data_IF_354637517836
#
_entry.id   IF_354637517836
#
_cell.length_a   1.000
_cell.length_b   1.000
_cell.length_c   1.000
_cell.angle_alpha   90.00
_cell.angle_beta   90.00
_cell.angle_gamma   90.00
#
_symmetry.space_group_name_H-M   'P 1'
#
loop_
_entity.id
_entity.type
_entity.pdbx_description
1 polymer ?
#
# COMPACT_ATOMS: atom_id res chain seq x y z
N UNK A 1 53.41 -62.36 -7.84
CA UNK A 1 54.39 -60.95 -7.30
C UNK A 1 53.77 -59.78 -8.16
N UNK A 2 52.81 -59.12 -7.44
CA UNK A 2 52.84 -57.47 -6.22
C UNK A 2 53.38 -56.90 -7.27
N UNK A 3 53.14 -55.73 -7.41
CA UNK A 3 52.97 -54.45 -6.91
C UNK A 3 51.37 -53.67 -6.71
N UNK A 4 50.51 -53.51 -6.06
CA UNK A 4 49.39 -52.48 -6.26
C UNK A 4 50.04 -51.26 -6.17
N UNK A 5 50.19 -50.34 -6.97
CA UNK A 5 50.55 -48.89 -6.75
C UNK A 5 49.50 -47.71 -7.23
N UNK A 6 48.71 -47.41 -5.88
CA UNK A 6 47.79 -46.49 -5.13
C UNK A 6 46.69 -45.59 -6.20
N UNK A 7 45.87 -46.16 -5.90
CA UNK A 7 44.41 -45.35 -5.63
C UNK A 7 44.73 -44.15 -4.44
N UNK A 8 44.90 -42.62 -5.61
CA UNK A 8 44.46 -41.64 -4.57
C UNK A 8 44.77 -40.76 -5.48
N UNK A 9 44.30 -40.11 -6.68
CA UNK A 9 44.34 -39.18 -7.35
C UNK A 9 42.81 -38.00 -6.78
N UNK A 10 42.79 -37.53 -6.02
CA UNK A 10 42.09 -36.10 -5.20
C UNK A 10 40.33 -36.45 -6.04
N UNK A 11 39.77 -37.24 -6.33
CA UNK A 11 38.08 -36.08 -5.62
C UNK A 11 38.27 -35.95 -4.38
N UNK A 12 38.57 -34.68 -4.04
CA UNK A 12 38.55 -33.72 -2.81
C UNK A 12 38.35 -32.68 -2.78
N UNK A 13 38.13 -31.66 -4.50
CA UNK A 13 38.28 -30.47 -5.05
C UNK A 13 37.14 -30.24 -5.96
N UNK A 14 36.21 -30.75 -5.49
CA UNK A 14 34.56 -29.64 -6.43
C UNK A 14 33.55 -29.96 -5.68
N UNK A 15 33.47 -30.02 -4.22
CA UNK A 15 32.19 -30.12 -3.06
C UNK A 15 32.73 -29.39 -2.15
N UNK A 16 33.98 -28.32 -1.96
CA UNK A 16 33.94 -27.19 -1.34
C UNK A 16 34.25 -25.96 -1.62
N UNK A 17 33.28 -25.32 -2.67
CA UNK A 17 33.10 -24.04 -3.08
C UNK A 17 31.68 -23.94 -3.56
N UNK A 18 30.50 -24.62 -2.94
CA UNK A 18 29.06 -24.42 -3.16
C UNK A 18 28.77 -24.69 -1.88
N UNK A 19 29.45 -24.74 -0.49
CA UNK A 19 28.41 -24.98 0.81
C UNK A 19 29.22 -23.00 1.74
N UNK A 20 29.62 -22.16 0.89
CA UNK A 20 29.02 -20.98 1.98
C UNK A 20 28.54 -19.91 1.47
N UNK A 21 27.78 -19.84 0.33
CA UNK A 21 27.28 -18.84 -0.10
C UNK A 21 25.81 -18.96 -0.60
N UNK A 22 25.01 -19.97 0.49
CA UNK A 22 23.60 -20.07 0.59
C UNK A 22 23.22 -18.90 1.46
N UNK A 23 23.47 -17.46 1.28
CA UNK A 23 22.83 -16.69 2.12
C UNK A 23 21.74 -16.59 1.05
N UNK A 24 20.42 -17.09 1.68
CA UNK A 24 19.01 -16.48 1.61
C UNK A 24 19.04 -15.04 0.95
N UNK A 25 19.25 -15.22 -0.19
CA UNK A 25 18.89 -13.42 -0.89
C UNK A 25 17.74 -13.77 -1.84
N UNK A 26 17.01 -13.59 -0.25
CA UNK A 26 15.55 -13.48 -0.87
C UNK A 26 15.44 -12.10 -2.13
N UNK A 27 14.56 -13.17 -2.92
CA UNK A 27 14.73 -12.03 -4.08
C UNK A 27 13.05 -11.00 -3.43
N UNK A 28 13.71 -9.61 -3.76
CA UNK A 28 13.12 -8.58 -2.84
C UNK A 28 12.74 -7.78 -4.41
N UNK A 29 11.26 -7.18 -4.26
CA UNK A 29 10.81 -6.40 -5.80
C UNK A 29 11.14 -5.46 -5.31
N UNK A 30 11.20 -4.76 -4.41
CA UNK A 30 11.84 -3.15 -4.01
C UNK A 30 12.83 -3.58 -2.63
N UNK A 31 14.20 -3.19 -3.45
CA UNK A 31 15.09 -3.80 -2.10
C UNK A 31 15.02 -1.93 -1.71
N UNK A 32 14.75 -1.01 -2.66
CA UNK A 32 14.73 0.23 -1.58
C UNK A 32 13.88 0.09 -0.56
N UNK A 33 12.89 -0.35 -0.46
CA UNK A 33 11.80 -0.13 0.25
C UNK A 33 11.87 -1.91 1.49
N UNK A 34 12.50 -2.50 1.25
CA UNK A 34 12.82 -3.87 2.01
C UNK A 34 14.32 -4.36 2.25
N UNK A 35 14.82 -3.87 3.92
CA UNK A 35 16.53 -4.44 3.35
C UNK A 35 16.74 -5.46 4.88
N UNK A 36 17.70 -6.18 4.59
CA UNK A 36 18.62 -6.81 5.47
C UNK A 36 19.21 -6.88 6.51
N UNK A 37 19.19 -6.47 7.58
CA UNK A 37 20.88 -5.87 8.09
C UNK A 37 21.87 -6.77 8.67
N UNK A 38 22.84 -6.47 8.88
CA UNK A 38 24.06 -7.49 9.04
C UNK A 38 23.89 -8.45 9.76
N UNK A 39 23.10 -8.25 11.08
CA UNK A 39 22.54 -9.15 12.17
C UNK A 39 21.34 -10.35 11.68
N UNK A 40 20.98 -9.67 10.48
CA UNK A 40 19.88 -10.93 9.37
C UNK A 40 18.32 -10.77 9.69
N UNK A 41 18.18 -9.18 10.17
CA UNK A 41 16.60 -9.01 10.71
C UNK A 41 16.22 -7.98 9.40
N UNK A 42 14.97 -8.93 8.85
CA UNK A 42 14.11 -7.76 7.97
C UNK A 42 13.68 -6.85 8.20
N UNK A 43 13.41 -5.47 7.59
CA UNK A 43 12.96 -4.32 7.77
C UNK A 43 12.82 -3.26 6.93
N UNK A 44 11.36 -2.92 6.83
CA UNK A 44 10.63 -1.63 5.75
C UNK A 44 11.45 -0.16 5.97
N UNK A 45 12.00 0.21 4.90
CA UNK A 45 12.12 1.86 5.19
C UNK A 45 11.19 2.55 4.27
N UNK A 46 10.87 3.39 5.18
CA UNK A 46 9.98 4.11 4.27
C UNK A 46 10.56 5.66 3.95
N UNK A 47 9.64 6.49 3.06
CA UNK A 47 10.84 7.56 2.41
C UNK A 47 10.76 8.18 3.42
N UNK A 48 10.56 8.75 4.47
CA UNK A 48 10.94 9.31 5.57
C UNK A 48 12.23 8.97 6.66
N UNK A 49 12.86 8.02 5.92
CA UNK A 49 14.04 6.98 6.73
C UNK A 49 13.49 6.24 7.90
N UNK A 50 12.22 6.46 8.32
CA UNK A 50 11.47 5.27 8.99
C UNK A 50 11.78 4.00 9.24
N UNK A 51 12.05 2.98 9.70
CA UNK A 51 12.54 1.70 10.03
C UNK A 51 11.06 1.17 10.71
N UNK A 52 10.54 -0.30 10.26
CA UNK A 52 9.66 -0.38 10.70
C UNK A 52 10.07 -2.12 10.60
N UNK A 53 10.29 -2.95 11.81
CA UNK A 53 10.50 -4.11 12.14
C UNK A 53 9.58 -5.15 12.03
N UNK A 54 8.14 -4.29 12.55
CA UNK A 54 6.96 -5.61 12.84
C UNK A 54 5.73 -4.89 12.21
N UNK A 55 5.16 -5.42 11.83
CA UNK A 55 3.39 -5.59 11.51
C UNK A 55 2.30 -5.96 12.39
N UNK A 56 1.83 -4.85 12.62
CA UNK A 56 0.93 -4.47 13.43
C UNK A 56 -0.40 -5.82 12.66
N UNK A 57 -1.13 -6.26 13.15
CA UNK A 57 -1.99 -7.35 13.29
C UNK A 57 -3.25 -7.05 14.23
N UNK A 58 -3.90 -7.87 13.95
CA UNK A 58 -5.34 -7.71 14.80
C UNK A 58 -5.03 -8.18 15.62
N UNK A 59 -4.37 -9.14 16.55
CA UNK A 59 -3.44 -10.22 17.41
C UNK A 59 -2.37 -9.82 18.17
N UNK A 60 -1.64 -9.16 17.28
CA UNK A 60 -0.44 -9.00 17.71
C UNK A 60 0.55 -8.11 16.92
N UNK A 61 1.48 -8.13 17.24
CA UNK A 61 2.77 -7.50 16.48
C UNK A 61 3.85 -8.87 16.16
N UNK A 62 3.79 -8.32 14.96
CA UNK A 62 4.89 -10.05 14.69
C UNK A 62 5.72 -9.64 13.60
N UNK A 63 7.42 -10.21 13.37
CA UNK A 63 8.34 -9.45 12.86
C UNK A 63 7.96 -9.08 11.22
N UNK A 64 8.22 -8.35 10.37
CA UNK A 64 7.96 -8.16 9.04
C UNK A 64 8.60 -9.45 7.96
N UNK A 65 9.43 -10.19 8.32
CA UNK A 65 10.28 -11.32 8.10
C UNK A 65 8.32 -12.61 7.93
N UNK A 66 7.92 -12.98 9.46
CA UNK A 66 6.88 -13.65 8.97
C UNK A 66 5.79 -13.47 8.44
N UNK A 67 5.77 -12.08 8.50
CA UNK A 67 4.09 -11.32 7.83
C UNK A 67 4.12 -11.03 6.28
N UNK A 68 5.28 -10.45 5.29
CA UNK A 68 5.94 -10.03 4.09
C UNK A 68 5.92 -10.82 3.47
N UNK A 69 5.55 -10.86 1.84
CA UNK A 69 5.78 -11.48 1.23
C UNK A 69 7.27 -10.85 0.20
N UNK A 70 8.41 -10.37 1.00
CA UNK A 70 9.03 -9.60 0.22
C UNK A 70 9.11 -9.72 -1.95
N UNK A 71 9.03 -11.67 -1.92
CA UNK A 71 9.10 -11.28 -3.71
C UNK A 71 8.56 -10.00 -4.50
N UNK A 72 7.25 -9.48 -3.44
CA UNK A 72 5.90 -9.02 -4.25
C UNK A 72 5.39 -7.57 -3.79
N UNK A 73 5.79 -7.41 -2.05
CA UNK A 73 5.78 -6.39 -1.21
C UNK A 73 6.04 -5.03 -2.18
N UNK A 74 5.20 -4.04 -2.25
CA UNK A 74 5.81 -3.08 -2.66
C UNK A 74 4.58 -1.98 -2.03
N UNK A 75 4.42 -0.32 -2.65
CA UNK A 75 3.12 0.84 -2.70
C UNK A 75 2.66 0.37 -3.56
N UNK A 76 1.28 0.07 -3.25
CA UNK A 76 -0.38 0.10 -3.93
C UNK A 76 -0.23 0.51 -5.53
N UNK A 77 0.23 1.73 -4.89
CA UNK A 77 0.26 2.47 -6.87
C UNK A 77 1.26 2.01 -7.73
N UNK A 78 2.31 1.00 -7.51
CA UNK A 78 2.77 0.31 -8.20
C UNK A 78 2.73 -0.90 -8.54
N UNK A 79 1.76 -0.92 -8.60
CA UNK A 79 0.35 -2.71 -8.82
C UNK A 79 -0.10 -1.74 -10.18
N UNK A 80 0.11 -2.19 -11.58
CA UNK A 80 -0.93 -1.70 -12.65
C UNK A 80 -2.28 -1.73 -12.52
N UNK A 81 -3.05 -3.20 -11.86
CA UNK A 81 -4.38 -3.30 -11.73
C UNK A 81 -5.15 -2.10 -10.73
N UNK A 82 -4.41 -1.89 -9.79
CA UNK A 82 -4.58 -0.89 -8.39
C UNK A 82 -4.12 0.48 -8.87
N UNK A 83 -3.17 1.03 -9.74
CA UNK A 83 -2.90 2.17 -10.05
C UNK A 83 -3.66 3.35 -11.27
N UNK A 84 -4.48 2.32 -12.33
CA UNK A 84 -5.74 2.92 -13.32
C UNK A 84 -6.80 3.14 -12.04
N UNK A 85 -6.93 2.12 -11.16
CA UNK A 85 -8.57 2.99 -10.21
C UNK A 85 -7.96 4.05 -9.40
N UNK A 86 -7.20 4.53 -9.25
CA UNK A 86 -6.81 6.30 -8.86
C UNK A 86 -7.43 7.02 -9.78
N UNK A 87 -7.68 6.61 -10.50
CA UNK A 87 -8.81 7.44 -11.55
C UNK A 87 -8.82 9.35 -11.97
N UNK A 88 -7.64 10.02 -11.56
CA UNK A 88 -7.57 10.75 -11.53
C UNK A 88 -5.92 11.26 -11.59
N UNK A 89 -5.59 12.43 -12.56
CA UNK A 89 -4.20 12.64 -12.73
C UNK A 89 -3.42 13.05 -11.85
N UNK A 90 -3.70 13.84 -10.95
CA UNK A 90 -3.01 14.53 -9.43
C UNK A 90 -2.29 13.28 -8.64
N UNK A 91 -3.61 12.74 -7.89
CA UNK A 91 -2.62 10.99 -7.49
C UNK A 91 -2.19 10.41 -8.22
N UNK A 92 -2.45 10.03 -9.90
CA UNK A 92 -1.31 9.53 -10.53
C UNK A 92 0.27 10.10 -10.67
N UNK A 93 0.34 11.32 -10.66
CA UNK A 93 1.34 11.57 -10.87
C UNK A 93 2.23 11.87 -9.00
N UNK A 94 1.30 12.32 -8.23
CA UNK A 94 1.29 12.29 -6.54
C UNK A 94 1.12 11.15 -5.86
N UNK A 95 1.29 9.52 -6.00
CA UNK A 95 0.75 8.49 -5.54
C UNK A 95 0.78 8.96 -3.62
N UNK A 96 -0.30 8.25 -3.16
CA UNK A 96 -0.49 8.04 -1.86
C UNK A 96 0.60 7.31 -1.45
N UNK A 97 1.74 7.29 -0.49
CA UNK A 97 2.80 6.33 0.15
C UNK A 97 2.65 5.65 1.78
N UNK A 98 0.90 5.50 1.87
CA UNK A 98 0.85 5.46 2.77
C UNK A 98 -0.02 4.01 2.75
N UNK A 99 -0.12 3.07 1.52
CA UNK A 99 -0.77 1.54 0.95
C UNK A 99 0.33 1.02 0.47
N UNK A 100 0.29 -0.25 1.32
CA UNK A 100 1.35 -1.18 0.95
C UNK A 100 0.24 -2.25 0.58
N UNK A 101 1.00 -3.42 -0.33
CA UNK A 101 0.44 -4.38 -0.88
C UNK A 101 1.25 -5.44 -1.17
N UNK A 102 1.50 -6.80 -0.70
CA UNK A 102 2.09 -8.17 -1.26
C UNK A 102 1.29 -8.76 -2.01
N UNK A 103 1.89 -9.95 -2.23
CA UNK A 103 0.45 -10.62 -3.17
C UNK A 103 -0.54 -11.53 -2.48
N UNK A 104 -0.17 -11.50 -0.80
CA UNK A 104 -1.29 -12.07 0.33
C UNK A 104 -2.16 -10.73 1.05
N UNK A 105 -2.08 -9.30 0.88
CA UNK A 105 -2.50 -8.81 2.29
C UNK A 105 -2.32 -7.34 2.02
N UNK A 106 -3.01 -6.69 2.16
CA UNK A 106 -2.80 -5.40 1.88
C UNK A 106 -2.57 -4.53 3.33
N UNK A 107 -1.53 -3.46 3.43
CA UNK A 107 -1.11 -2.79 4.20
C UNK A 107 -1.63 -1.65 4.56
N UNK A 108 -1.59 -1.03 5.60
CA UNK A 108 -1.60 0.61 5.95
C UNK A 108 -0.60 1.17 6.52
N UNK A 109 0.18 2.36 6.14
CA UNK A 109 1.10 3.00 6.75
C UNK A 109 0.56 3.82 7.86
N UNK A 110 0.44 4.02 9.05
CA UNK A 110 0.02 4.83 10.02
C UNK A 110 1.18 5.87 11.09
N UNK A 111 1.52 7.14 10.59
CA UNK A 111 2.23 8.03 11.56
C UNK A 111 1.16 7.68 12.78
N UNK A 112 1.91 7.44 14.21
CA UNK A 112 1.43 7.37 15.31
C UNK A 112 1.50 8.58 15.82
N UNK A 113 1.04 8.92 17.28
CA UNK A 113 1.18 10.61 17.73
C UNK A 113 2.83 10.77 18.52
N UNK A 114 3.39 10.08 18.40
CA UNK A 114 4.87 10.11 18.80
C UNK A 114 5.78 10.42 17.23
N UNK A 115 4.99 10.57 16.11
CA UNK A 115 5.31 10.60 14.82
C UNK A 115 6.30 9.05 14.47
N UNK A 116 6.32 8.47 14.85
CA UNK A 116 6.61 6.69 14.56
C UNK A 116 5.65 6.27 13.46
N UNK A 117 6.39 5.15 12.91
CA UNK A 117 6.24 4.98 11.41
C UNK A 117 5.33 2.82 11.46
N UNK A 118 4.10 2.89 11.43
CA UNK A 118 3.30 2.06 12.14
C UNK A 118 2.57 1.52 10.96
N UNK A 119 2.71 0.05 10.37
CA UNK A 119 2.59 -0.81 9.44
C UNK A 119 1.55 -2.21 9.60
N UNK A 120 0.24 -1.46 9.79
CA UNK A 120 -0.87 -2.61 9.82
C UNK A 120 -1.35 -3.39 8.87
N UNK A 121 -1.18 -4.35 9.11
CA UNK A 121 -2.11 -5.91 7.97
C UNK A 121 -3.64 -5.44 8.71
N UNK A 122 -4.19 -5.15 6.81
CA UNK A 122 -5.36 -4.96 6.89
C UNK A 122 -6.71 -5.82 6.55
N UNK A 123 -6.19 -6.27 5.29
CA UNK A 123 -7.23 -7.60 4.82
C UNK A 123 -6.08 -8.42 3.85
N UNK A 124 -6.78 -9.27 3.48
CA UNK A 124 -6.37 -10.06 1.99
C UNK A 124 -6.39 -8.85 0.52
N UNK A 125 -5.09 -9.43 0.05
CA UNK A 125 -5.11 -8.60 -1.05
C UNK A 125 -6.19 -8.55 -2.20
N UNK A 126 -6.91 -9.25 -1.92
CA UNK A 126 -8.54 -9.10 -2.58
C UNK A 126 -9.57 -9.02 -2.26
N UNK A 127 -9.43 -8.41 -0.98
CA UNK A 127 -10.56 -8.23 -0.52
C UNK A 127 -10.81 -6.44 0.03
N UNK A 128 -10.26 -5.62 -0.77
CA UNK A 128 -10.45 -4.28 -0.94
C UNK A 128 -10.37 -3.71 -2.19
N UNK A 129 -11.02 -2.82 -2.60
CA UNK A 129 -11.27 -2.06 -3.79
C UNK A 129 -10.92 -0.60 -3.98
N UNK A 130 -10.23 -0.02 -4.56
CA UNK A 130 -9.52 1.44 -4.71
C UNK A 130 -10.85 1.80 -5.70
N UNK A 131 -11.29 3.08 -5.50
CA UNK A 131 -12.54 3.61 -5.77
C UNK A 131 -12.08 5.01 -6.30
N UNK A 132 -10.96 5.63 -6.47
CA UNK A 132 -10.82 6.89 -7.03
C UNK A 132 -10.08 7.85 -5.92
N UNK A 133 -9.20 8.51 -6.34
CA UNK A 133 -8.03 9.39 -5.72
C UNK A 133 -7.46 8.46 -4.69
N UNK A 134 -7.79 8.79 -3.74
CA UNK A 134 -6.75 7.97 -2.37
C UNK A 134 -7.98 7.13 -1.27
N UNK A 135 -8.77 7.51 -1.93
CA UNK A 135 -10.23 6.53 -1.24
C UNK A 135 -10.18 4.62 -1.77
N UNK A 136 -10.42 4.15 -0.76
CA UNK A 136 -10.23 2.90 -0.73
C UNK A 136 -11.72 2.07 0.21
N UNK A 137 -11.83 0.85 -0.16
CA UNK A 137 -13.12 0.24 0.73
C UNK A 137 -12.61 -0.90 1.42
N UNK A 138 -12.72 -1.69 2.40
CA UNK A 138 -12.47 -2.75 2.81
C UNK A 138 -13.89 -3.09 3.78
N UNK A 139 -14.88 -4.03 3.27
CA UNK A 139 -16.24 -4.21 3.57
C UNK A 139 -15.93 -4.41 5.43
N UNK A 140 -16.67 -3.58 6.44
CA UNK A 140 -17.93 -2.69 5.70
C UNK A 140 -17.51 -1.06 5.66
N UNK A 141 -16.52 -0.83 5.67
CA UNK A 141 -15.66 0.33 6.07
C UNK A 141 -15.38 0.92 4.66
N UNK A 142 -15.14 2.31 4.95
CA UNK A 142 -14.59 3.41 3.56
C UNK A 142 -13.14 4.11 4.23
N UNK A 143 -12.50 4.41 3.62
CA UNK A 143 -11.08 4.78 4.10
C UNK A 143 -10.45 5.97 3.15
N UNK A 144 -9.70 6.83 3.34
CA UNK A 144 -9.00 7.99 2.55
C UNK A 144 -7.40 8.02 3.53
N UNK A 145 -6.49 8.41 3.01
CA UNK A 145 -5.27 7.61 3.15
C UNK A 145 -4.86 7.11 4.70
N UNK A 146 -5.79 5.92 4.68
CA UNK A 146 -5.93 5.28 5.76
C UNK A 146 -6.66 5.47 7.21
N UNK A 147 -7.12 6.62 6.97
CA UNK A 147 -7.90 7.18 8.00
C UNK A 147 -9.39 6.59 7.22
N UNK A 148 -10.27 5.57 8.45
CA UNK A 148 -11.47 5.19 8.41
C UNK A 148 -12.64 6.21 8.27
N UNK A 149 -13.43 6.49 7.14
CA UNK A 149 -14.20 7.59 7.21
C UNK A 149 -15.38 7.25 8.11
N UNK A 150 -15.77 8.40 8.91
CA UNK A 150 -17.18 8.06 9.88
C UNK A 150 -18.31 8.13 9.27
N UNK A 151 -18.88 7.47 9.58
CA UNK A 151 -20.66 7.62 8.47
C UNK A 151 -20.45 7.24 7.27
N UNK A 152 -19.82 6.85 6.74
CA UNK A 152 -19.50 6.55 5.17
C UNK A 152 -20.47 5.15 4.85
N UNK A 153 -21.46 5.40 4.47
CA UNK A 153 -22.53 4.34 3.53
C UNK A 153 -21.48 3.34 2.43
N UNK A 154 -21.31 2.29 3.12
CA UNK A 154 -20.54 1.64 2.12
C UNK A 154 -20.62 0.77 0.66
N UNK A 155 -22.10 0.75 0.89
CA UNK A 155 -22.58 0.28 -0.07
C UNK A 155 -23.12 1.51 -1.29
N UNK A 156 -23.38 2.91 -1.12
CA UNK A 156 -23.75 3.94 -1.44
C UNK A 156 -22.65 4.73 -2.49
N UNK A 157 -21.26 4.30 -1.57
CA UNK A 157 -20.52 5.23 -1.55
C UNK A 157 -19.49 5.05 -2.88
N UNK A 158 -19.56 6.43 -3.54
CA UNK A 158 -18.67 6.23 -4.84
C UNK A 158 -17.64 8.10 -4.91
N UNK A 159 -17.28 7.93 -6.02
CA UNK A 159 -16.03 9.29 -5.99
C UNK A 159 -16.88 9.79 -7.23
N UNK A 160 -16.06 10.58 -7.46
CA UNK A 160 -16.00 11.94 -8.58
C UNK A 160 -14.55 12.99 -8.62
N UNK A 161 -14.26 13.03 -9.71
CA UNK A 161 -13.30 14.24 -9.79
C UNK A 161 -13.99 15.55 -10.18
N UNK A 162 -13.61 16.55 -9.44
CA UNK A 162 -13.99 18.22 -9.34
C UNK A 162 -12.88 19.01 -10.10
N UNK A 163 -12.98 19.58 -10.65
CA UNK A 163 -12.26 20.83 -10.69
C UNK A 163 -12.25 22.07 -9.50
N UNK A 164 -10.92 22.21 -9.28
CA UNK A 164 -10.94 23.26 -7.84
C UNK A 164 -11.19 24.43 -8.70
N UNK A 165 -12.15 25.83 -8.34
CA UNK A 165 -11.58 27.18 -8.94
C UNK A 165 -10.15 27.68 -8.99
N UNK A 166 -10.02 27.59 -9.95
CA UNK A 166 -8.61 28.16 -10.29
C UNK A 166 -7.33 27.02 -9.74
N UNK A 167 -7.52 25.92 -9.90
CA UNK A 167 -6.63 25.18 -9.97
C UNK A 167 -6.87 24.38 -11.32
N UNK A 168 -5.32 24.25 -11.70
CA UNK A 168 -5.58 22.96 -12.89
C UNK A 168 -5.35 21.80 -12.95
N UNK A 169 -5.33 21.41 -11.49
CA UNK A 169 -5.97 19.46 -11.15
C UNK A 169 -6.57 19.76 -10.46
N UNK A 170 -7.43 18.26 -11.29
CA UNK A 170 -9.02 17.60 -10.63
C UNK A 170 -8.51 16.85 -9.01
N UNK A 171 -9.13 17.65 -8.18
CA UNK A 171 -9.91 16.36 -6.86
C UNK A 171 -10.52 15.35 -7.22
N UNK A 172 -10.43 14.54 -6.23
CA UNK A 172 -11.42 13.68 -6.36
C UNK A 172 -11.93 13.67 -4.55
N UNK A 173 -13.52 13.67 -4.72
CA UNK A 173 -14.62 13.71 -3.53
C UNK A 173 -14.83 12.37 -3.48
N UNK A 174 -15.66 12.37 -2.44
CA UNK A 174 -16.30 10.78 -2.09
C UNK A 174 -17.44 11.13 -1.63
N UNK A 175 -18.43 10.71 -1.99
CA UNK A 175 -20.13 10.77 -1.86
C UNK A 175 -20.83 9.38 -1.95
N UNK A 176 -21.80 9.77 -0.67
CA UNK A 176 -22.51 8.75 -0.65
C UNK A 176 -23.83 9.52 -0.59
N UNK A 177 -25.09 8.11 -0.18
CA UNK A 177 -26.48 8.62 -0.29
C UNK A 177 -27.21 9.81 0.62
N UNK A 178 -25.51 10.11 1.46
CA UNK A 178 -26.11 10.83 3.20
C UNK A 178 -25.38 12.13 2.88
N UNK A 179 -23.99 11.67 2.35
CA UNK A 179 -23.17 12.87 2.70
C UNK A 179 -22.18 13.15 1.45
N UNK A 180 -21.18 14.23 1.32
CA UNK A 180 -20.19 14.48 0.57
C UNK A 180 -18.72 14.60 1.31
N UNK A 181 -18.04 14.30 0.91
CA UNK A 181 -16.66 14.14 1.47
C UNK A 181 -15.48 14.78 0.84
N UNK A 182 -14.74 15.41 1.76
CA UNK A 182 -13.34 15.76 0.80
C UNK A 182 -12.52 15.32 1.98
N UNK A 183 -11.39 14.42 1.14
CA UNK A 183 -10.81 13.30 2.11
C UNK A 183 -12.09 12.51 3.15
N UNK A 184 -11.56 12.32 4.15
CA UNK A 184 -11.99 11.83 5.24
C UNK A 184 -13.42 12.76 5.99
N UNK A 185 -13.39 13.86 5.49
CA UNK A 185 -14.05 14.67 6.02
C UNK A 185 -15.74 15.30 5.61
N UNK A 186 -16.62 15.01 6.13
CA UNK A 186 -18.04 15.88 5.69
C UNK A 186 -18.24 17.17 5.18
N UNK A 187 -18.75 16.97 4.01
CA UNK A 187 -18.71 18.55 3.74
C UNK A 187 -19.95 19.01 3.47
N UNK A 188 -20.58 19.95 3.84
CA UNK A 188 -21.95 20.98 2.95
C UNK A 188 -22.08 20.91 1.48
N UNK A 189 -23.13 20.94 1.21
CA UNK A 189 -23.59 21.28 -0.01
C UNK A 189 -22.82 22.71 -0.62
N UNK A 190 -23.34 23.68 0.20
CA UNK A 190 -22.80 25.25 0.17
C UNK A 190 -21.40 25.54 0.15
N UNK A 191 -20.60 24.03 0.73
CA UNK A 191 -19.23 25.01 0.65
C UNK A 191 -18.50 23.32 -0.89
N UNK A 192 -19.11 22.65 -0.75
CA UNK A 192 -19.13 22.17 -1.96
C UNK A 192 -19.24 22.89 -3.49
N UNK A 193 -20.39 23.41 -3.41
CA UNK A 193 -20.42 24.73 -4.28
C UNK A 193 -19.80 25.83 -4.61
N UNK A 194 -19.23 25.91 -3.33
CA UNK A 194 -18.33 27.14 -3.54
C UNK A 194 -17.28 26.82 -3.81
N UNK A 195 -16.72 25.93 -3.44
CA UNK A 195 -14.91 25.40 -3.82
C UNK A 195 -15.00 24.80 -5.15
N UNK A 196 -15.91 24.41 -6.12
CA UNK A 196 -16.50 23.29 -7.17
C UNK A 196 -17.68 23.99 -8.09
N UNK A 197 -17.71 25.31 -7.97
CA UNK A 197 -18.99 25.58 -9.00
C UNK A 197 -19.06 25.22 -10.35
N UNK A 198 -17.94 25.45 -11.14
CA UNK A 198 -18.36 24.47 -11.96
C UNK A 198 -18.97 23.63 -12.25
N UNK A 199 -19.00 22.55 -11.33
CA UNK A 199 -19.69 21.53 -11.63
C UNK A 199 -21.13 21.21 -10.86
N UNK A 200 -21.97 22.28 -10.98
CA UNK A 200 -23.31 22.04 -10.58
C UNK A 200 -23.73 21.16 -11.49
N UNK A 201 -23.42 21.28 -12.58
CA UNK A 201 -24.37 19.58 -13.35
C UNK A 201 -24.40 17.94 -12.71
N UNK A 202 -22.49 17.76 -12.52
CA UNK A 202 -22.28 17.35 -11.76
C UNK A 202 -23.77 16.35 -10.78
N UNK A 203 -23.63 17.19 -9.42
CA UNK A 203 -24.57 16.87 -8.65
C UNK A 203 -25.76 16.77 -8.76
N UNK A 204 -26.68 17.63 -9.64
CA UNK A 204 -28.12 17.63 -10.19
C UNK A 204 -28.26 15.83 -10.15
N UNK A 205 -27.36 15.04 -11.29
CA UNK A 205 -27.21 14.28 -11.41
C UNK A 205 -27.23 13.06 -10.41
N UNK A 206 -26.83 13.17 -9.39
CA UNK A 206 -26.91 12.45 -8.21
C UNK A 206 -27.47 12.56 -7.33
N UNK A 207 -28.24 13.91 -7.39
CA UNK A 207 -29.30 13.92 -6.07
C UNK A 207 -30.74 14.38 -6.71
N UNK A 208 -30.90 14.11 -7.77
CA UNK A 208 -32.34 14.44 -8.59
C UNK A 208 -32.65 15.69 -8.14
N UNK A 209 -32.41 16.86 -8.73
CA UNK A 209 -33.17 18.21 -8.93
C UNK A 209 -33.74 18.61 -10.29
#
# INVERSE_FOLDING_TARGET
>A
MENKTKIRTSISLFIFIFISLSCNNVQVRNPELCFKTNEGDWHIKTDDSKWIKEVITDSEELPVSEIIDFRTFDYLYKYKDDSIKFNNTFYSHNPSKVYFKDKRFLYFLVNDSSGDALLYKKCKSNEYELIGGEYLKIFPNVYWQTKKINNADYQTFKTMNVSQNKSEWEITIGIDKNNIYYGADIITKTIFETLYWTNKDSLKIHYHY
#
